data_IF_893165222212
#
_entry.id   IF_893165222212
#
_cell.length_a   1.000
_cell.length_b   1.000
_cell.length_c   1.000
_cell.angle_alpha   90.00
_cell.angle_beta   90.00
_cell.angle_gamma   90.00
#
_symmetry.space_group_name_H-M   'P 1'
#
loop_
_entity.id
_entity.type
_entity.pdbx_description
1 polymer ?
#
# COMPACT_ATOMS: atom_id res chain seq x y z
N UNK A 1 25.45 -5.12 -14.45
CA UNK A 1 25.92 -3.89 -14.01
C UNK A 1 26.19 -3.63 -12.53
N UNK A 2 27.61 -3.08 -12.61
CA UNK A 2 28.13 -3.22 -11.04
C UNK A 2 27.28 -2.56 -9.91
N UNK A 3 26.03 -1.20 -10.35
CA UNK A 3 25.13 -0.89 -9.44
C UNK A 3 24.42 -1.80 -9.22
N UNK A 4 23.60 -2.68 -9.94
CA UNK A 4 22.86 -3.75 -9.50
C UNK A 4 23.31 -4.49 -8.85
N UNK A 5 24.52 -5.00 -8.84
CA UNK A 5 24.91 -6.24 -7.99
C UNK A 5 25.69 -5.29 -6.55
N UNK A 6 25.62 -4.25 -6.58
CA UNK A 6 26.00 -3.51 -4.63
C UNK A 6 24.57 -3.13 -4.53
N UNK A 7 23.77 -2.44 -5.21
CA UNK A 7 22.16 -2.15 -4.59
C UNK A 7 21.13 -3.57 -4.06
N UNK A 8 21.57 -4.80 -4.66
CA UNK A 8 21.16 -6.37 -4.36
C UNK A 8 21.31 -6.38 -3.60
N UNK A 9 22.83 -6.19 -2.85
CA UNK A 9 23.54 -7.24 -1.63
C UNK A 9 22.09 -6.93 -0.61
N UNK A 10 23.20 -7.57 0.34
CA UNK A 10 22.55 -8.05 1.83
C UNK A 10 22.75 -6.95 2.64
N UNK A 11 23.93 -5.85 2.23
CA UNK A 11 24.41 -5.08 2.93
C UNK A 11 23.12 -3.47 2.90
N UNK A 12 22.25 -3.98 1.56
CA UNK A 12 21.34 -2.83 1.70
C UNK A 12 19.79 -3.34 1.92
N UNK A 13 19.39 -4.16 2.59
CA UNK A 13 18.60 -5.07 3.39
C UNK A 13 17.12 -4.82 2.79
N UNK A 14 17.14 -4.71 1.31
CA UNK A 14 16.14 -4.87 0.67
C UNK A 14 15.90 -3.85 0.22
N UNK A 15 16.50 -2.26 0.73
CA UNK A 15 15.78 -0.80 0.62
C UNK A 15 14.57 -0.33 0.85
N UNK A 16 13.66 -0.62 1.61
CA UNK A 16 12.31 -0.56 1.96
C UNK A 16 12.28 1.22 2.37
N UNK A 17 11.24 1.65 2.22
CA UNK A 17 11.69 3.03 2.73
C UNK A 17 11.45 3.36 4.18
N UNK A 18 12.11 4.11 5.07
CA UNK A 18 12.09 4.58 6.48
C UNK A 18 13.01 3.41 7.11
N UNK A 19 13.69 2.69 6.36
CA UNK A 19 14.72 2.09 6.82
C UNK A 19 16.20 2.35 6.80
N UNK A 20 17.29 1.63 7.34
CA UNK A 20 18.40 1.80 6.76
C UNK A 20 18.88 1.56 5.77
N UNK A 21 18.51 0.59 5.07
CA UNK A 21 18.76 0.14 3.55
C UNK A 21 18.28 0.98 2.89
N UNK A 22 17.24 2.19 3.33
CA UNK A 22 17.14 3.47 2.29
C UNK A 22 18.23 4.37 2.47
N UNK A 23 18.80 4.41 3.53
CA UNK A 23 19.35 5.61 4.27
C UNK A 23 20.96 4.95 3.57
N UNK A 24 21.65 3.97 3.47
CA UNK A 24 22.76 3.41 2.88
C UNK A 24 22.09 3.65 1.15
N UNK A 25 21.41 3.25 0.24
CA UNK A 25 21.19 3.33 -0.89
C UNK A 25 20.88 4.78 -1.56
N UNK A 26 20.24 6.03 -0.89
CA UNK A 26 20.73 7.52 -0.45
C UNK A 26 22.08 8.12 -0.46
N UNK A 27 22.60 7.46 0.05
CA UNK A 27 24.19 7.46 0.09
C UNK A 27 25.48 7.17 -1.06
N UNK A 28 24.73 5.65 -1.11
CA UNK A 28 25.50 5.38 -2.53
C UNK A 28 24.99 5.87 -3.62
N UNK A 29 24.05 6.37 -3.78
CA UNK A 29 23.59 7.15 -5.27
C UNK A 29 24.49 8.20 -5.15
N UNK A 30 23.95 9.22 -3.83
CA UNK A 30 24.39 10.53 -3.83
C UNK A 30 26.20 10.57 -4.45
N UNK A 31 27.04 9.50 -3.66
CA UNK A 31 28.33 9.54 -4.04
C UNK A 31 28.22 8.85 -5.24
N UNK A 32 27.88 8.40 -6.58
CA UNK A 32 27.57 7.85 -7.41
C UNK A 32 27.40 8.70 -8.74
N UNK A 33 26.43 9.95 -7.82
CA UNK A 33 25.94 11.48 -8.90
C UNK A 33 27.28 11.79 -8.53
N UNK A 34 27.90 12.27 -7.51
CA UNK A 34 28.94 13.06 -7.22
C UNK A 34 30.19 12.80 -8.41
N UNK A 35 30.45 11.45 -8.33
CA UNK A 35 31.21 10.81 -9.02
C UNK A 35 31.70 10.83 -10.68
N UNK A 36 30.19 11.46 -11.02
CA UNK A 36 29.79 11.77 -12.50
C UNK A 36 30.11 13.05 -12.32
N UNK A 37 30.38 14.58 -11.79
CA UNK A 37 30.40 15.73 -11.61
C UNK A 37 28.96 16.28 -11.45
N UNK A 38 27.99 15.56 -11.42
CA UNK A 38 26.59 16.08 -10.87
C UNK A 38 26.46 16.76 -9.75
N UNK A 39 25.55 18.00 -9.73
CA UNK A 39 25.41 18.89 -8.59
C UNK A 39 24.03 18.08 -8.14
N UNK A 40 23.66 18.86 -6.72
CA UNK A 40 22.48 18.69 -6.39
C UNK A 40 21.52 19.88 -7.29
N UNK A 41 20.39 19.46 -7.70
CA UNK A 41 19.31 19.60 -7.79
C UNK A 41 17.82 20.25 -6.89
N UNK A 42 17.97 19.93 -5.64
CA UNK A 42 16.98 20.14 -4.61
C UNK A 42 16.88 21.59 -3.99
N UNK A 43 15.94 21.58 -3.40
CA UNK A 43 15.65 22.70 -2.46
C UNK A 43 17.41 23.06 -1.52
N UNK A 44 17.51 24.52 -1.28
CA UNK A 44 19.18 25.01 -0.66
C UNK A 44 19.94 23.86 -1.04
N UNK A 45 20.01 23.30 -2.28
CA UNK A 45 20.99 22.58 -2.79
C UNK A 45 21.02 21.08 -2.47
N UNK A 46 20.01 21.13 -1.93
CA UNK A 46 20.04 19.11 -1.58
C UNK A 46 20.04 18.14 -2.57
N UNK A 47 20.37 17.27 -2.01
CA UNK A 47 20.64 16.03 -3.43
C UNK A 47 19.01 14.92 -2.58
N UNK A 48 18.47 15.35 -2.23
CA UNK A 48 17.21 14.64 -1.53
C UNK A 48 16.01 15.19 -1.10
N UNK A 49 14.54 14.94 -1.32
CA UNK A 49 13.73 15.56 -0.72
C UNK A 49 13.07 15.06 -0.03
N UNK A 50 13.00 15.02 0.76
CA UNK A 50 12.52 14.12 2.54
C UNK A 50 10.63 14.26 2.14
N UNK A 51 10.54 13.20 2.38
CA UNK A 51 9.17 12.90 2.19
C UNK A 51 8.84 11.94 3.52
N UNK A 52 7.50 12.68 3.70
CA UNK A 52 7.28 12.04 4.98
C UNK A 52 6.39 10.70 4.91
N UNK A 53 7.00 9.71 5.65
CA UNK A 53 5.92 8.77 5.71
C UNK A 53 5.23 8.27 7.15
N UNK A 54 3.90 8.02 6.61
CA UNK A 54 3.25 7.45 7.83
C UNK A 54 2.95 5.53 7.65
N UNK A 55 3.58 5.24 8.59
CA UNK A 55 3.44 3.63 8.90
C UNK A 55 2.51 3.45 10.34
N UNK A 56 1.72 2.67 9.65
CA UNK A 56 0.51 2.50 10.95
C UNK A 56 0.24 0.70 10.85
N UNK A 57 0.28 0.50 12.25
CA UNK A 57 0.21 -1.03 12.73
C UNK A 57 -0.50 -1.20 13.97
N UNK A 58 -1.60 -2.53 13.38
CA UNK A 58 -2.42 -2.88 14.13
C UNK A 58 -2.20 -3.15 15.77
N UNK A 59 -2.52 -2.61 16.78
CA UNK A 59 -2.42 -2.70 18.11
C UNK A 59 -3.19 -3.73 18.64
N UNK A 60 -2.95 -4.66 18.71
CA UNK A 60 -3.51 -5.97 19.58
C UNK A 60 -4.42 -6.40 18.22
N UNK A 61 -5.92 -7.37 19.14
CA UNK A 61 -6.16 -7.99 17.78
C UNK A 61 -7.49 -7.52 17.50
N UNK A 62 -7.57 -7.25 15.43
CA UNK A 62 -8.17 -6.79 14.49
C UNK A 62 -9.57 -7.66 14.59
N UNK A 63 -11.16 -7.38 14.67
CA UNK A 63 -12.07 -8.50 14.81
C UNK A 63 -12.73 -8.20 13.62
N UNK A 64 -13.52 -9.13 12.87
CA UNK A 64 -14.39 -8.84 11.77
C UNK A 64 -14.95 -9.83 12.11
N UNK A 65 -16.66 -9.67 11.61
CA UNK A 65 -17.68 -10.34 11.29
C UNK A 65 -18.47 -10.06 9.94
N UNK A 66 -18.76 -11.36 9.71
CA UNK A 66 -19.79 -10.93 8.32
C UNK A 66 -21.28 -11.28 9.08
N UNK A 67 -22.51 -10.80 8.81
CA UNK A 67 -23.91 -11.04 9.01
C UNK A 67 -24.87 -11.64 7.58
N UNK A 68 -24.92 -12.75 7.71
CA UNK A 68 -25.34 -13.57 6.56
C UNK A 68 -26.91 -14.26 6.46
N UNK A 69 -27.64 -14.60 6.03
CA UNK A 69 -28.83 -14.55 6.15
C UNK A 69 -28.63 -16.23 7.13
N UNK A 70 -27.85 -17.30 7.20
CA UNK A 70 -27.68 -17.88 7.73
C UNK A 70 -26.98 -18.07 9.30
N UNK A 71 -26.90 -16.79 9.33
CA UNK A 71 -25.92 -16.13 10.78
C UNK A 71 -25.17 -15.01 10.70
N UNK A 72 -24.15 -14.98 12.12
CA UNK A 72 -23.39 -14.30 11.82
C UNK A 72 -21.99 -14.85 12.29
N UNK A 73 -21.06 -15.19 11.63
CA UNK A 73 -19.54 -15.68 11.53
C UNK A 73 -18.72 -15.17 11.90
N UNK A 74 -17.99 -14.89 12.72
CA UNK A 74 -16.91 -14.17 12.82
C UNK A 74 -16.09 -14.83 12.27
N UNK A 75 -14.87 -13.79 11.67
CA UNK A 75 -13.40 -14.05 10.96
C UNK A 75 -12.26 -13.97 11.85
N UNK A 76 -11.44 -14.88 11.59
CA UNK A 76 -10.02 -14.51 12.01
C UNK A 76 -9.35 -13.78 11.30
N UNK A 77 -8.28 -13.10 11.87
CA UNK A 77 -7.61 -12.47 10.97
C UNK A 77 -6.12 -12.97 10.90
N UNK A 78 -5.33 -13.12 10.18
CA UNK A 78 -4.66 -13.76 9.49
C UNK A 78 -5.17 -15.56 9.28
N UNK A 79 -6.48 -15.46 9.27
CA UNK A 79 -6.73 -16.92 9.06
C UNK A 79 -7.52 -16.40 7.69
N UNK A 80 -8.70 -16.53 8.05
CA UNK A 80 -9.67 -15.84 7.29
C UNK A 80 -9.95 -14.43 6.76
N UNK A 81 -9.10 -13.45 7.04
CA UNK A 81 -9.19 -12.38 6.63
C UNK A 81 -7.59 -11.61 7.32
N UNK A 82 -6.98 -10.85 6.42
CA UNK A 82 -5.98 -10.09 6.39
C UNK A 82 -6.51 -8.79 6.53
N UNK A 83 -6.48 -8.19 8.02
CA UNK A 83 -7.36 -6.82 8.12
C UNK A 83 -6.08 -5.62 8.48
N UNK A 84 -6.28 -4.54 7.83
CA UNK A 84 -5.42 -3.35 7.30
C UNK A 84 -6.13 -2.34 7.61
N UNK A 85 -5.48 -1.41 8.12
CA UNK A 85 -6.40 0.22 8.09
C UNK A 85 -4.95 1.35 7.14
N UNK A 86 -5.52 1.84 6.46
CA UNK A 86 -4.70 2.54 5.48
C UNK A 86 -4.54 3.99 6.25
N UNK A 87 -5.73 3.55 7.28
CA UNK A 87 -6.01 5.22 8.45
C UNK A 87 -4.96 5.02 9.67
N UNK A 88 -4.43 6.74 9.45
CA UNK A 88 -3.54 7.05 10.59
C UNK A 88 -4.53 7.72 11.72
N UNK A 89 -4.99 6.68 12.08
CA UNK A 89 -6.16 6.66 13.79
C UNK A 89 -6.02 5.76 14.48
N UNK A 90 -6.07 6.06 15.81
CA UNK A 90 -6.00 4.82 16.65
C UNK A 90 -7.05 4.00 16.52
N UNK A 91 -8.35 4.53 16.11
CA UNK A 91 -9.55 3.63 15.92
C UNK A 91 -10.26 3.61 14.73
N UNK A 92 -10.15 2.42 14.01
CA UNK A 92 -11.31 2.39 12.76
C UNK A 92 -12.82 1.44 13.11
N UNK A 93 -13.71 1.72 13.22
CA UNK A 93 -14.27 1.11 12.87
C UNK A 93 -15.51 1.13 11.82
N UNK A 94 -15.93 0.09 11.22
CA UNK A 94 -17.15 -0.33 10.91
C UNK A 94 -17.87 -0.56 10.85
N UNK A 95 -19.47 -0.66 11.12
CA UNK A 95 -20.49 -1.41 11.79
C UNK A 95 -21.33 -1.77 10.69
N UNK A 96 -22.29 -2.47 10.41
CA UNK A 96 -23.30 -3.11 9.65
C UNK A 96 -23.50 -2.82 8.42
N UNK A 97 -22.09 -1.99 7.88
CA UNK A 97 -21.82 -1.47 6.09
C UNK A 97 -22.03 -2.72 5.30
N UNK A 98 -23.29 -2.89 4.51
CA UNK A 98 -23.28 -4.11 3.22
C UNK A 98 -22.43 -3.57 2.53
N UNK A 99 -22.05 -5.70 2.07
CA UNK A 99 -21.20 -5.71 1.09
C UNK A 99 -21.27 -5.72 -0.32
N UNK A 100 -20.73 -5.25 -1.25
CA UNK A 100 -21.41 -4.71 -2.98
C UNK A 100 -20.12 -5.25 -3.58
N UNK A 101 -21.09 -6.88 -4.04
CA UNK A 101 -19.61 -6.74 -4.99
C UNK A 101 -19.94 -6.06 -6.30
N UNK A 102 -18.62 -5.74 -6.89
CA UNK A 102 -18.01 -4.87 -7.93
C UNK A 102 -17.11 -5.27 -9.05
N UNK A 103 -17.43 -6.69 -9.11
CA UNK A 103 -16.06 -7.37 -10.34
C UNK A 103 -14.57 -7.37 -9.96
N UNK A 104 -14.34 -6.77 -10.88
CA UNK A 104 -12.37 -6.49 -10.54
C UNK A 104 -11.76 -4.91 -10.27
N UNK A 105 -13.35 -3.99 -9.86
CA UNK A 105 -13.24 -2.59 -9.78
C UNK A 105 -12.51 -1.78 -10.44
N UNK A 106 -13.39 -1.96 -11.74
CA UNK A 106 -12.34 -1.27 -12.71
C UNK A 106 -13.25 -0.01 -13.28
N UNK A 107 -12.79 1.01 -14.01
CA UNK A 107 -13.00 2.29 -14.61
C UNK A 107 -12.51 2.85 -15.59
N UNK A 108 -12.74 2.01 -16.84
CA UNK A 108 -11.40 1.98 -18.04
C UNK A 108 -12.47 2.40 -19.15
N UNK A 109 -12.80 3.80 -18.73
CA UNK A 109 -13.56 4.43 -20.20
C UNK A 109 -13.20 4.37 -21.69
N UNK A 110 -11.91 4.27 -21.66
CA UNK A 110 -11.51 4.32 -23.28
C UNK A 110 -11.75 2.90 -23.59
N UNK A 111 -12.09 1.53 -22.67
CA UNK A 111 -12.44 0.87 -23.39
C UNK A 111 -13.90 0.10 -22.95
N UNK A 112 -14.92 1.15 -22.61
CA UNK A 112 -16.19 1.06 -22.27
C UNK A 112 -16.42 0.39 -21.09
N UNK A 113 -15.81 0.45 -20.44
CA UNK A 113 -15.91 -1.04 -18.90
C UNK A 113 -16.00 -0.28 -18.01
N UNK A 114 -16.56 -0.51 -16.76
CA UNK A 114 -16.84 0.61 -15.65
C UNK A 114 -17.74 -0.19 -14.67
N UNK A 115 -16.92 -1.20 -13.55
CA UNK A 115 -17.96 -2.37 -12.96
C UNK A 115 -18.61 -1.32 -11.51
N UNK A 116 -18.61 0.05 -11.75
CA UNK A 116 -18.92 0.88 -10.72
C UNK A 116 -20.39 1.46 -11.26
N UNK A 117 -20.57 1.08 -12.61
CA UNK A 117 -21.65 1.35 -13.29
C UNK A 117 -23.27 1.24 -12.19
N UNK A 118 -24.11 2.07 -12.23
CA UNK A 118 -25.22 1.75 -11.62
C UNK A 118 -25.13 1.58 -10.17
N UNK A 119 -24.01 1.41 -8.99
CA UNK A 119 -23.70 0.84 -8.51
C UNK A 119 -23.57 2.32 -7.15
N UNK A 120 -24.24 2.32 -6.23
CA UNK A 120 -23.70 2.97 -4.92
C UNK A 120 -23.40 2.49 -4.04
N UNK A 121 -22.44 3.14 -3.65
CA UNK A 121 -21.18 2.60 -2.45
C UNK A 121 -20.79 3.51 -1.77
N UNK A 122 -21.95 4.26 -1.20
CA UNK A 122 -22.27 5.39 -0.11
C UNK A 122 -22.16 4.00 1.25
N UNK A 123 -21.03 4.48 1.91
CA UNK A 123 -21.63 3.62 3.63
C UNK A 123 -21.33 2.27 3.08
N UNK A 124 -21.38 1.56 2.17
CA UNK A 124 -21.10 0.53 1.51
C UNK A 124 -19.44 -0.21 1.59
N UNK A 125 -18.83 -1.81 1.43
CA UNK A 125 -17.99 -2.36 1.63
C UNK A 125 -17.82 -3.19 0.36
N UNK A 126 -16.96 -2.12 -0.82
CA UNK A 126 -16.91 -2.98 -1.69
C UNK A 126 -15.81 -3.82 -1.73
N UNK A 127 -16.42 -5.25 -2.44
CA UNK A 127 -15.69 -6.23 -2.72
C UNK A 127 -15.22 -6.45 -4.21
N UNK A 128 -14.29 -6.33 -4.61
CA UNK A 128 -13.26 -6.96 -5.47
C UNK A 128 -12.49 -7.95 -6.02
N UNK A 129 -12.50 -8.55 -6.90
CA UNK A 129 -11.03 -9.60 -7.27
C UNK A 129 -9.73 -9.14 -7.00
N UNK A 130 -8.98 -9.55 -7.27
CA UNK A 130 -7.68 -9.32 -7.11
C UNK A 130 -6.70 -10.10 -8.24
N UNK A 131 -7.54 -10.63 -9.49
CA UNK A 131 -6.41 -11.17 -10.22
C UNK A 131 -7.03 -9.96 -11.89
N UNK A 132 -6.04 -10.66 -12.80
CA UNK A 132 -6.08 -9.91 -14.17
C UNK A 132 -7.42 -10.19 -14.70
N UNK A 133 -8.38 -9.19 -15.18
CA UNK A 133 -9.62 -9.50 -16.18
C UNK A 133 -8.94 -10.36 -17.36
N UNK A 134 -9.00 -11.37 -17.76
CA UNK A 134 -9.07 -12.55 -18.63
C UNK A 134 -9.18 -11.60 -19.95
#
# INVERSE_FOLDING_TARGET
SRHVRVLASDEFEGRAPATEGEERTVQYLIEQFRSYGLQPGGVDGSWVQPVPLVRAQLDGPAKASLSLKQGKRALANGVDVTLQSLQPRKRVQIRNAPLVFVGYGIDAPERQWNDYKDVDLHGKIAVVLINDAD
#
